data_IF_438561382140
#
_entry.id   IF_438561382140
#
_cell.length_a   1.000
_cell.length_b   1.000
_cell.length_c   1.000
_cell.angle_alpha   90.00
_cell.angle_beta   90.00
_cell.angle_gamma   90.00
#
_symmetry.space_group_name_H-M   'P 1'
#
loop_
_entity.id
_entity.type
_entity.pdbx_description
1 polymer ?
#
# COMPACT_ATOMS: atom_id res chain seq x y z
N UNK A 1 9.04 -8.58 15.39
CA UNK A 1 7.96 -7.51 14.97
C UNK A 1 8.60 -5.86 15.66
N UNK A 2 8.57 -5.25 14.33
CA UNK A 2 8.85 -3.81 14.88
C UNK A 2 7.43 -3.27 15.54
N UNK A 3 7.71 -3.32 16.89
CA UNK A 3 6.73 -2.97 17.91
C UNK A 3 6.43 -1.18 17.86
N UNK A 4 7.36 -0.50 17.43
CA UNK A 4 7.70 1.07 17.13
C UNK A 4 6.29 1.57 15.41
N UNK A 5 6.68 0.40 14.54
CA UNK A 5 6.17 0.36 13.57
C UNK A 5 4.23 0.11 14.15
N UNK A 6 4.38 -1.00 14.52
CA UNK A 6 2.54 -1.17 15.21
C UNK A 6 2.21 -0.54 15.72
N UNK A 7 2.53 0.30 16.60
CA UNK A 7 2.42 1.25 17.62
C UNK A 7 2.17 2.65 16.76
N UNK A 8 2.73 3.20 15.81
CA UNK A 8 2.60 4.20 15.16
C UNK A 8 1.13 4.07 14.01
N UNK A 9 1.22 2.80 13.05
CA UNK A 9 -0.31 2.06 12.39
C UNK A 9 -1.38 2.19 13.50
N UNK A 10 -1.34 1.78 14.45
CA UNK A 10 -2.36 2.05 15.68
C UNK A 10 -2.86 3.30 16.12
N UNK A 11 -1.80 3.66 16.27
CA UNK A 11 -2.02 5.70 16.70
C UNK A 11 -2.73 6.27 15.91
N UNK A 12 -2.19 6.01 14.53
CA UNK A 12 -2.84 6.93 13.20
C UNK A 12 -4.25 6.33 13.01
N UNK A 13 -4.75 5.14 12.83
CA UNK A 13 -5.90 4.63 12.74
C UNK A 13 -6.73 5.01 13.93
N UNK A 14 -6.25 5.14 15.34
CA UNK A 14 -7.28 5.37 16.78
C UNK A 14 -7.73 6.95 16.35
N UNK A 15 -6.88 7.64 15.53
CA UNK A 15 -6.67 9.77 15.62
C UNK A 15 -7.80 9.61 14.30
N UNK A 16 -8.03 8.30 14.21
CA UNK A 16 -9.72 8.26 12.57
C UNK A 16 -11.07 8.66 13.41
N UNK A 17 -11.89 9.67 13.52
CA UNK A 17 -12.54 9.05 13.85
C UNK A 17 -14.02 8.77 13.07
N UNK A 18 -13.79 6.82 13.24
CA UNK A 18 -14.40 6.07 12.45
C UNK A 18 -15.47 5.16 13.45
N UNK A 19 -16.63 4.87 13.12
CA UNK A 19 -17.23 3.48 14.11
C UNK A 19 -16.37 2.31 13.51
N UNK A 20 -16.02 1.42 14.39
CA UNK A 20 -14.96 0.13 13.63
C UNK A 20 -13.50 -0.27 13.49
N UNK A 21 -13.31 1.70 14.22
CA UNK A 21 -11.38 1.19 13.88
C UNK A 21 -11.10 0.10 14.92
N UNK A 22 -11.48 0.32 16.51
CA UNK A 22 -11.32 -1.14 16.94
C UNK A 22 -11.31 -2.13 16.57
N UNK A 23 -12.49 -3.12 16.02
CA UNK A 23 -12.49 -3.96 15.32
C UNK A 23 -11.89 -4.29 14.22
N UNK A 24 -10.93 -3.16 13.29
CA UNK A 24 -10.48 -3.41 11.93
C UNK A 24 -9.14 -3.33 12.74
N UNK A 25 -8.22 -2.51 14.29
CA UNK A 25 -7.40 -3.00 14.74
C UNK A 25 -7.05 -4.06 14.87
N UNK A 26 -8.52 -5.16 15.84
CA UNK A 26 -8.29 -6.20 16.17
C UNK A 26 -8.22 -7.23 15.01
N UNK A 27 -8.30 -6.62 13.91
CA UNK A 27 -8.66 -7.87 12.56
C UNK A 27 -6.96 -7.68 11.88
N UNK A 28 -6.31 -6.35 11.92
CA UNK A 28 -5.07 -6.16 12.10
C UNK A 28 -3.79 -6.79 12.40
N UNK A 29 -4.32 -6.89 14.30
CA UNK A 29 -3.37 -7.63 15.34
C UNK A 29 -3.60 -8.91 14.94
N UNK A 30 -4.83 -9.94 14.39
CA UNK A 30 -4.98 -11.21 14.14
C UNK A 30 -4.61 -11.90 12.93
N UNK A 31 -3.88 -10.72 12.19
CA UNK A 31 -3.72 -11.08 11.00
C UNK A 31 -2.07 -11.11 10.68
N UNK A 32 -2.13 -11.39 9.44
CA UNK A 32 -0.76 -11.45 9.29
C UNK A 32 -0.01 -9.63 8.61
N UNK A 33 -0.80 -8.72 8.87
CA UNK A 33 -0.36 -7.67 8.19
C UNK A 33 0.74 -6.81 8.51
N UNK A 34 1.38 -7.13 10.09
CA UNK A 34 2.33 -6.86 10.53
C UNK A 34 3.39 -7.19 10.14
N UNK A 35 3.41 -8.52 9.42
CA UNK A 35 4.44 -9.41 9.63
C UNK A 35 4.41 -9.98 7.78
N UNK A 36 3.80 -9.84 7.22
CA UNK A 36 3.36 -9.65 5.70
C UNK A 36 4.70 -9.23 4.81
N UNK A 37 4.87 -10.02 3.74
CA UNK A 37 5.67 -8.87 2.63
C UNK A 37 4.68 -8.22 1.61
N UNK A 38 5.39 -7.17 1.41
CA UNK A 38 4.98 -6.15 0.97
C UNK A 38 4.78 -7.00 -0.57
N UNK A 39 5.74 -7.76 -1.27
CA UNK A 39 5.58 -8.64 -2.58
C UNK A 39 6.49 -9.98 -2.19
N UNK A 40 6.35 -10.29 -3.37
CA UNK A 40 7.09 -11.79 -3.76
C UNK A 40 8.70 -11.66 -3.90
N UNK A 41 9.26 -10.67 -4.35
CA UNK A 41 10.50 -10.78 -4.80
C UNK A 41 11.21 -9.31 -4.95
N UNK A 42 10.30 -7.81 -5.01
CA UNK A 42 10.41 -6.61 -5.38
C UNK A 42 10.17 -5.98 -4.07
N UNK A 43 9.64 -4.34 -4.18
CA UNK A 43 9.51 -4.11 -2.71
C UNK A 43 8.96 -4.64 -1.83
N UNK A 44 9.83 -4.21 -0.17
CA UNK A 44 9.25 -5.02 0.46
C UNK A 44 9.17 -6.56 0.66
N UNK A 45 9.92 -7.38 0.13
CA UNK A 45 10.31 -8.64 -0.38
C UNK A 45 10.34 -9.61 1.15
N UNK A 46 10.04 -8.78 2.44
CA UNK A 46 10.65 -9.49 3.74
C UNK A 46 9.59 -9.23 4.66
N UNK A 47 9.49 -9.65 6.09
CA UNK A 47 9.05 -9.45 6.86
C UNK A 47 8.48 -8.60 7.25
N UNK A 48 7.09 -7.97 7.73
CA UNK A 48 6.85 -6.70 8.23
C UNK A 48 6.36 -5.58 6.57
N UNK A 49 7.32 -5.69 5.89
CA UNK A 49 6.99 -4.85 4.18
C UNK A 49 5.96 -4.57 3.54
N UNK A 50 5.05 -5.36 4.20
CA UNK A 50 3.66 -4.78 3.81
C UNK A 50 3.00 -3.32 4.98
N UNK A 51 3.48 -3.59 6.06
CA UNK A 51 3.43 -2.52 7.06
C UNK A 51 4.05 -1.46 6.80
N UNK A 52 5.18 -1.28 6.73
CA UNK A 52 6.46 -0.79 6.27
C UNK A 52 6.08 0.13 4.91
N UNK A 53 5.56 -0.62 3.68
CA UNK A 53 5.25 -0.01 2.72
C UNK A 53 4.03 1.07 2.94
N UNK A 54 3.16 0.31 3.88
CA UNK A 54 1.71 0.81 4.31
C UNK A 54 2.35 2.26 5.11
N UNK A 55 2.78 2.35 5.59
CA UNK A 55 3.22 3.99 6.11
C UNK A 55 4.40 5.03 5.52
N UNK A 56 5.16 4.33 4.59
CA UNK A 56 5.66 4.96 3.34
C UNK A 56 4.49 5.85 2.14
N UNK A 57 3.82 5.04 2.41
CA UNK A 57 2.57 5.54 1.21
C UNK A 57 2.09 6.73 1.82
N UNK A 58 1.57 5.87 3.43
CA UNK A 58 1.25 7.09 3.90
C UNK A 58 2.02 8.93 3.77
N UNK A 59 3.15 8.77 3.85
CA UNK A 59 4.03 9.73 4.40
C UNK A 59 4.29 9.97 3.00
N UNK A 60 4.41 9.85 2.26
CA UNK A 60 3.78 9.79 0.70
C UNK A 60 3.01 10.93 0.55
N UNK A 61 1.91 10.44 0.99
CA UNK A 61 0.35 11.38 0.61
C UNK A 61 0.39 12.35 0.83
N UNK A 62 0.57 12.93 2.53
CA UNK A 62 0.61 13.59 3.69
C UNK A 62 1.39 14.57 2.72
N UNK A 63 2.70 14.06 2.08
CA UNK A 63 3.60 15.44 1.30
C UNK A 63 2.88 15.30 0.04
N UNK A 64 2.28 15.08 -0.52
CA UNK A 64 2.13 14.81 -1.85
C UNK A 64 0.79 16.25 -1.43
N UNK A 65 -0.29 15.71 -0.57
CA UNK A 65 -1.51 16.75 -0.29
C UNK A 65 -1.09 18.63 0.29
N UNK A 66 0.01 18.80 1.34
CA UNK A 66 0.58 19.18 1.36
C UNK A 66 1.36 20.47 0.31
N UNK A 67 1.77 19.99 -0.76
CA UNK A 67 2.55 20.25 -2.08
C UNK A 67 1.17 20.91 -2.51
N UNK A 68 0.49 20.17 -2.76
CA UNK A 68 -0.84 20.38 -3.76
C UNK A 68 -1.23 21.65 -3.38
N UNK A 69 -1.34 21.51 -1.96
CA UNK A 69 -2.24 22.89 -1.90
C UNK A 69 -1.43 24.36 -1.98
N UNK A 70 0.14 24.17 -1.57
CA UNK A 70 0.72 25.19 -1.23
C UNK A 70 1.49 25.71 -2.54
N UNK A 71 1.78 24.86 -3.81
CA UNK A 71 2.33 25.25 -4.74
C UNK A 71 1.02 25.40 -5.60
N UNK A 72 -0.14 24.79 -5.70
CA UNK A 72 -1.30 24.76 -6.50
C UNK A 72 -2.72 25.39 -5.91
N UNK A 73 -2.49 25.57 -4.91
CA UNK A 73 -3.96 25.94 -4.27
C UNK A 73 -5.03 24.91 -4.04
N UNK A 74 -4.86 23.86 -4.63
CA UNK A 74 -5.80 22.84 -4.43
C UNK A 74 -5.95 22.54 -2.68
N UNK A 75 -7.31 22.58 -2.85
CA UNK A 75 -8.05 22.22 -1.50
C UNK A 75 -7.09 20.52 -0.48
N UNK A 76 -6.74 20.89 0.20
CA UNK A 76 -6.26 19.31 1.23
C UNK A 76 -7.65 18.25 1.41
N UNK A 77 -7.35 17.16 1.33
CA UNK A 77 -8.16 15.87 1.26
C UNK A 77 -8.23 15.89 2.64
N UNK A 78 -9.45 15.62 3.58
CA UNK A 78 -9.56 14.37 5.22
C UNK A 78 -8.33 13.99 5.26
N UNK A 79 -7.77 14.24 6.66
CA UNK A 79 -6.69 13.62 7.06
C UNK A 79 -6.92 12.02 7.59
N UNK A 80 -8.09 12.27 8.01
CA UNK A 80 -8.82 10.54 8.07
C UNK A 80 -8.62 10.04 6.63
N UNK A 81 -9.37 10.37 5.43
CA UNK A 81 -9.70 9.71 4.79
C UNK A 81 -8.03 9.37 4.09
N UNK A 82 -7.01 10.07 4.00
CA UNK A 82 -5.59 9.58 3.66
C UNK A 82 -5.14 8.49 4.96
N UNK A 83 -5.49 8.86 6.19
CA UNK A 83 -4.48 7.88 6.79
C UNK A 83 -5.34 6.71 6.23
N UNK A 84 -6.44 6.30 6.54
CA UNK A 84 -7.28 4.90 5.73
C UNK A 84 -6.90 4.53 4.59
N UNK A 85 -6.78 5.02 3.55
CA UNK A 85 -6.71 4.96 2.10
C UNK A 85 -5.14 4.33 2.32
N UNK A 86 -4.27 5.53 2.39
CA UNK A 86 -2.73 4.56 2.54
C UNK A 86 -2.56 3.22 3.36
N UNK A 87 -2.65 3.48 4.67
CA UNK A 87 -2.78 2.07 5.49
C UNK A 87 -3.67 0.84 4.75
N UNK A 88 -4.15 1.04 3.87
CA UNK A 88 -5.24 -0.02 4.21
C UNK A 88 -5.67 -0.52 2.64
N UNK A 89 -4.74 0.18 1.39
CA UNK A 89 -4.66 0.07 -0.02
C UNK A 89 -4.71 -1.39 -0.59
N UNK A 90 -3.49 -1.99 0.31
CA UNK A 90 -2.46 -3.16 0.63
C UNK A 90 -3.26 -4.19 1.05
N UNK A 91 -4.60 -3.78 1.84
CA UNK A 91 -4.91 -5.06 2.73
C UNK A 91 -5.27 -6.28 1.98
N UNK A 92 -5.69 -6.46 0.62
CA UNK A 92 -5.45 -7.48 -0.19
C UNK A 92 -4.35 -8.65 -0.04
N UNK A 93 -3.52 -8.03 1.00
CA UNK A 93 -2.00 -8.83 0.59
C UNK A 93 -2.38 -9.46 2.25
N UNK A 94 -3.11 -9.06 3.23
CA UNK A 94 -2.81 -9.95 4.21
C UNK A 94 -3.05 -11.42 4.38
N UNK A 95 -2.59 -12.59 4.86
CA UNK A 95 -3.01 -13.74 4.65
C UNK A 95 -2.64 -14.42 2.92
N UNK A 96 -1.74 -14.00 2.19
CA UNK A 96 -1.99 -14.40 1.37
C UNK A 96 -0.44 -15.05 0.66
N UNK A 97 0.53 -14.16 1.63
CA UNK A 97 1.89 -14.87 1.21
C UNK A 97 2.07 -15.99 1.87
N UNK A 98 3.16 -17.02 1.73
CA UNK A 98 3.82 -17.89 2.48
C UNK A 98 5.24 -18.11 2.13
N UNK A 99 5.87 -18.87 2.98
CA UNK A 99 7.47 -19.40 2.95
C UNK A 99 7.21 -20.59 1.69
N UNK A 100 8.32 -20.51 0.66
CA UNK A 100 8.70 -21.64 0.49
C UNK A 100 9.82 -22.05 -0.26
N UNK A 101 10.57 -23.09 0.26
CA UNK A 101 11.63 -23.40 -1.12
C UNK A 101 11.73 -23.29 -2.61
N UNK A 102 12.42 -22.35 -3.37
CA UNK A 102 12.17 -22.33 -4.38
C UNK A 102 13.51 -23.00 -4.84
N UNK A 103 13.65 -22.49 -5.85
CA UNK A 103 14.84 -22.72 -6.79
C UNK A 103 15.51 -21.39 -8.29
N UNK A 104 16.40 -21.24 -8.01
CA UNK A 104 17.22 -20.31 -8.51
C UNK A 104 18.44 -20.72 -9.48
N UNK A 105 19.02 -19.78 -10.88
CA UNK A 105 20.35 -20.37 -11.16
C UNK A 105 21.00 -18.91 -10.44
N UNK A 106 22.39 -19.41 -10.19
CA UNK A 106 23.18 -18.61 -9.15
C UNK A 106 24.00 -18.13 -10.64
N UNK A 107 24.83 -17.01 -10.46
CA UNK A 107 25.96 -16.41 -11.13
C UNK A 107 26.55 -16.72 -12.39
N UNK A 108 26.61 -18.42 -11.71
CA UNK A 108 27.49 -19.59 -12.84
C UNK A 108 26.91 -20.04 -13.28
N UNK A 109 25.11 -20.11 -13.24
CA UNK A 109 24.40 -20.85 -13.98
C UNK A 109 24.28 -22.58 -13.22
N UNK A 110 24.38 -22.39 -11.67
CA UNK A 110 24.42 -23.56 -10.80
C UNK A 110 22.95 -23.45 -10.11
N UNK A 111 21.98 -24.71 -10.35
CA UNK A 111 21.21 -24.57 -9.62
C UNK A 111 21.21 -24.46 -7.82
N UNK A 112 20.78 -23.66 -7.12
CA UNK A 112 20.47 -23.31 -6.03
C UNK A 112 19.19 -23.15 -5.57
N UNK A 113 18.65 -23.45 -3.99
CA UNK A 113 17.69 -23.06 -3.38
C UNK A 113 17.52 -22.24 -2.44
N UNK A 114 16.62 -21.44 -2.35
CA UNK A 114 16.43 -20.53 -1.17
C UNK A 114 15.09 -19.90 -0.82
N UNK A 115 14.45 -19.90 0.47
CA UNK A 115 13.10 -19.47 1.14
C UNK A 115 12.71 -18.15 0.46
N UNK A 116 11.91 -18.32 -0.15
CA UNK A 116 11.08 -17.14 -1.19
C UNK A 116 9.98 -17.05 -0.79
N UNK A 117 9.21 -15.75 -0.77
CA UNK A 117 7.96 -15.78 -1.23
C UNK A 117 7.05 -16.31 -2.04
N UNK A 118 5.57 -16.95 -1.71
CA UNK A 118 4.85 -17.45 -2.91
C UNK A 118 3.71 -16.61 -2.48
N UNK A 119 2.72 -16.67 -3.71
CA UNK A 119 1.51 -15.92 -3.69
C UNK A 119 0.16 -17.03 -3.75
N UNK A 120 -0.37 -17.36 -2.56
CA UNK A 120 -1.63 -18.32 -2.25
C UNK A 120 -2.86 -17.90 -1.95
N UNK A 121 -3.36 -16.96 -2.48
CA UNK A 121 -4.71 -16.43 -1.66
C UNK A 121 -5.65 -17.43 -1.29
N UNK A 122 -6.54 -17.43 -0.29
CA UNK A 122 -7.73 -17.95 -0.02
C UNK A 122 -8.89 -17.50 -0.55
N UNK A 123 -8.96 -15.59 -1.12
CA UNK A 123 -10.43 -15.20 -1.65
C UNK A 123 -9.26 -14.27 -2.59
N UNK A 124 -9.64 -15.52 -4.12
CA UNK A 124 -9.92 -14.65 -5.27
C UNK A 124 -10.31 -13.57 -6.02
N UNK A 125 -9.90 -12.10 -5.77
CA UNK A 125 -10.56 -11.02 -6.31
C UNK A 125 -9.50 -10.17 -6.79
N UNK A 126 -10.13 -9.36 -7.73
CA UNK A 126 -9.15 -7.85 -7.99
C UNK A 126 -8.06 -7.42 -6.63
N UNK A 127 -7.10 -7.24 -7.27
CA UNK A 127 -6.36 -6.15 -6.11
C UNK A 127 -6.96 -4.96 -5.04
N UNK A 128 -7.14 -4.35 -5.91
CA UNK A 128 -7.87 -3.23 -5.49
C UNK A 128 -9.58 -3.53 -4.98
N UNK A 129 -10.44 -4.08 -5.47
CA UNK A 129 -11.56 -4.66 -5.06
C UNK A 129 -11.42 -5.39 -3.91
N UNK A 130 -10.43 -6.36 -3.13
CA UNK A 130 -10.06 -7.43 -2.33
C UNK A 130 -10.06 -6.20 -1.09
N UNK A 131 -9.37 -5.05 -1.68
CA UNK A 131 -8.86 -4.48 -0.21
C UNK A 131 -9.84 -3.81 0.48
N UNK A 132 -10.57 -3.55 -1.05
CA UNK A 132 -12.27 -2.24 -0.27
C UNK A 132 -13.06 -3.24 0.65
N UNK A 133 -13.31 -4.44 -0.41
CA UNK A 133 -14.10 -5.45 0.79
C UNK A 133 -13.69 -6.19 1.88
N UNK A 134 -12.53 -6.20 2.22
CA UNK A 134 -11.84 -6.38 3.66
C UNK A 134 -12.20 -5.51 4.27
N UNK A 135 -11.56 -3.94 4.17
CA UNK A 135 -11.74 -2.93 4.80
C UNK A 135 -13.03 -2.52 5.14
N UNK A 136 -14.16 -2.49 4.39
CA UNK A 136 -15.76 -2.32 4.68
C UNK A 136 -16.54 -3.53 5.65
N UNK A 137 -15.60 -5.01 5.63
CA UNK A 137 -16.02 -5.75 7.01
C UNK A 137 -16.03 -5.12 8.09
N UNK A 138 -15.17 -3.89 8.67
CA UNK A 138 -15.04 -3.44 9.75
C UNK A 138 -15.36 -1.95 9.87
N UNK A 139 -15.11 -1.07 8.92
CA UNK A 139 -15.68 0.17 8.80
C UNK A 139 -16.25 0.85 7.30
N UNK A 140 -16.79 1.56 7.32
CA UNK A 140 -17.51 1.82 6.40
C UNK A 140 -16.83 2.93 5.53
N UNK A 141 -15.96 2.78 4.33
CA UNK A 141 -15.16 3.71 3.84
C UNK A 141 -16.26 4.44 2.71
N UNK A 142 -16.23 5.72 2.23
CA UNK A 142 -16.66 6.50 1.78
C UNK A 142 -16.35 6.07 0.27
N UNK A 143 -16.78 6.38 -0.69
CA UNK A 143 -17.55 6.20 -2.13
C UNK A 143 -15.85 6.76 -2.74
N UNK A 144 -15.32 8.28 -2.09
CA UNK A 144 -14.36 8.27 -2.50
C UNK A 144 -12.70 7.65 -2.23
N UNK A 145 -13.19 7.51 -0.51
CA UNK A 145 -11.98 6.55 -0.27
C UNK A 145 -11.98 5.31 -0.72
N UNK A 146 -13.20 4.57 -1.31
CA UNK A 146 -13.56 2.97 -1.88
C UNK A 146 -12.86 3.01 -3.40
N UNK A 147 -13.04 4.02 -4.00
CA UNK A 147 -12.47 4.56 -5.49
C UNK A 147 -11.29 4.94 -5.40
N UNK A 148 -10.50 5.24 -4.45
CA UNK A 148 -9.09 5.31 -4.02
C UNK A 148 -8.59 3.99 -4.30
N UNK A 149 -8.75 3.12 -3.41
CA UNK A 149 -8.00 1.66 -2.66
C UNK A 149 -8.57 1.16 -3.99
N UNK A 150 -9.55 1.19 -4.47
CA UNK A 150 -10.14 0.42 -6.06
C UNK A 150 -9.10 0.54 -7.17
N UNK A 151 -8.99 2.16 -7.14
CA UNK A 151 -7.94 2.08 -8.06
C UNK A 151 -6.76 2.62 -7.77
N UNK A 152 -6.21 2.21 -6.94
CA UNK A 152 -4.36 2.46 -6.71
C UNK A 152 -3.40 2.22 -7.25
N UNK A 153 -3.58 0.79 -7.77
CA UNK A 153 -2.54 -0.05 -9.01
C UNK A 153 -2.88 0.69 -10.03
N UNK A 154 -3.63 2.00 -10.41
CA UNK A 154 -4.08 2.24 -11.81
C UNK A 154 -3.75 1.32 -12.89
N UNK A 155 -3.01 1.64 -13.57
CA UNK A 155 -3.09 0.64 -15.06
C UNK A 155 -2.32 -0.61 -15.15
N UNK A 156 -2.13 -0.64 -13.83
CA UNK A 156 -1.34 -1.99 -13.83
C UNK A 156 -2.31 -3.21 -13.48
N UNK A 157 -3.83 -2.79 -12.79
CA UNK A 157 -4.93 -3.20 -12.98
C UNK A 157 -5.71 -3.13 -13.64
N UNK A 158 -5.86 -2.68 -14.98
CA UNK A 158 -6.62 -2.64 -16.04
C UNK A 158 -6.59 -3.39 -17.12
N UNK A 159 -7.86 -4.19 -17.29
CA UNK A 159 -7.61 -4.84 -18.36
C UNK A 159 -8.27 -5.00 -19.47
N UNK A 160 -9.04 -3.71 -19.78
CA UNK A 160 -10.07 -3.47 -20.86
C UNK A 160 -10.40 -2.07 -20.39
N UNK A 161 -10.56 -2.01 -22.15
CA UNK A 161 -11.13 -0.11 -21.94
C UNK A 161 -12.18 0.54 -21.64
N UNK A 162 -12.74 -0.48 -21.35
CA UNK A 162 -14.20 0.01 -20.07
C UNK A 162 -13.46 0.54 -19.05
N UNK A 163 -12.88 -0.04 -18.09
CA UNK A 163 -12.07 0.16 -16.99
C UNK A 163 -10.79 1.27 -17.15
N UNK A 164 -10.63 1.17 -18.15
CA UNK A 164 -9.48 2.33 -18.62
C UNK A 164 -9.71 3.54 -18.20
N UNK A 165 -11.31 3.98 -19.03
CA UNK A 165 -11.90 4.72 -19.26
C UNK A 165 -12.53 5.17 -17.39
N UNK A 166 -13.07 3.95 -16.60
CA UNK A 166 -13.19 4.30 -15.43
C UNK A 166 -11.95 4.92 -15.21
N UNK A 167 -10.61 4.69 -14.95
CA UNK A 167 -9.58 5.01 -14.19
C UNK A 167 -9.43 6.12 -14.31
N UNK A 168 -9.76 6.68 -15.79
CA UNK A 168 -9.53 8.43 -15.76
C UNK A 168 -10.42 8.63 -15.50
N UNK A 169 -11.63 8.66 -15.02
CA UNK A 169 -12.30 9.19 -14.92
C UNK A 169 -12.36 9.33 -12.85
N UNK A 170 -12.12 8.54 -12.75
CA UNK A 170 -11.48 8.14 -11.06
C UNK A 170 -10.71 9.38 -10.87
N UNK A 171 -9.87 9.02 -11.66
CA UNK A 171 -8.70 10.20 -10.74
C UNK A 171 -8.72 11.44 -11.69
N UNK A 172 -9.81 12.24 -12.48
CA UNK A 172 -9.88 13.57 -12.54
C UNK A 172 -11.29 13.78 -12.03
N UNK A 173 -12.19 13.35 -11.08
CA UNK A 173 -13.24 13.36 -10.40
C UNK A 173 -12.46 13.44 -8.38
N UNK A 174 -11.90 12.42 -8.09
CA UNK A 174 -11.15 12.08 -7.36
C UNK A 174 -9.66 12.28 -6.55
N UNK A 175 -9.60 13.74 -6.54
CA UNK A 175 -7.96 14.12 -5.92
C UNK A 175 -7.23 12.22 -4.96
N UNK A 176 -8.07 12.29 -4.38
CA UNK A 176 -7.44 10.90 -3.65
C UNK A 176 -7.59 9.84 -4.03
N UNK A 177 -7.82 9.42 -5.02
CA UNK A 177 -7.61 8.45 -5.91
C UNK A 177 -6.32 8.37 -6.24
N UNK A 178 -6.17 9.66 -7.18
CA UNK A 178 -5.00 10.03 -7.94
C UNK A 178 -3.71 9.81 -7.12
N UNK A 179 -3.76 10.92 -5.67
CA UNK A 179 -2.92 11.00 -4.74
C UNK A 179 -2.59 9.73 -4.08
N UNK A 180 -3.00 9.17 -3.85
CA UNK A 180 -2.92 7.49 -3.23
C UNK A 180 -2.26 7.29 -4.58
N UNK A 181 -2.91 6.36 -6.02
CA UNK A 181 -1.61 5.90 -6.88
C UNK A 181 -0.21 6.62 -6.91
N UNK A 182 -0.10 7.70 -7.30
CA UNK A 182 1.14 8.48 -7.05
C UNK A 182 2.54 8.57 -5.99
N UNK A 183 1.32 8.60 -4.49
CA UNK A 183 2.21 8.19 -3.43
C UNK A 183 2.60 6.63 -3.23
N UNK A 184 1.68 5.48 -3.60
CA UNK A 184 1.93 4.43 -3.94
C UNK A 184 3.07 4.16 -5.05
N UNK A 185 3.55 4.70 -5.90
CA UNK A 185 4.97 5.00 -6.81
C UNK A 185 5.60 5.45 -6.26
N UNK A 186 5.76 6.74 -5.42
CA UNK A 186 6.65 7.16 -4.92
C UNK A 186 7.39 5.99 -4.12
N UNK A 187 6.70 5.52 -2.69
CA UNK A 187 6.95 4.52 -1.94
C UNK A 187 7.67 3.21 -2.67
N UNK A 188 7.32 3.03 -3.52
CA UNK A 188 7.77 1.22 -4.24
C UNK A 188 8.70 1.93 -5.27
N UNK A 189 9.06 2.96 -5.80
CA UNK A 189 10.13 3.42 -6.57
C UNK A 189 11.30 4.30 -6.35
N UNK A 190 10.98 5.39 -5.56
CA UNK A 190 11.69 6.02 -4.82
C UNK A 190 12.01 5.49 -3.19
N UNK A 191 11.61 5.58 -2.08
CA UNK A 191 11.94 5.64 -0.99
C UNK A 191 12.20 4.08 -0.99
N UNK A 192 11.52 3.04 -1.51
CA UNK A 192 11.89 1.33 -1.50
C UNK A 192 12.87 0.54 -2.05
N UNK A 193 13.24 1.30 -3.20
CA UNK A 193 14.37 1.42 -4.03
C UNK A 193 15.95 1.39 -3.87
N UNK A 194 16.12 0.15 -3.31
CA UNK A 194 17.52 -0.59 -3.07
C UNK A 194 18.65 -0.12 -4.12
N UNK A 195 18.45 0.55 -5.29
CA UNK A 195 19.05 1.02 -6.65
C UNK A 195 19.25 2.10 -5.98
N UNK A 196 18.83 3.47 -5.38
CA UNK A 196 18.89 4.69 -5.39
C UNK A 196 19.64 5.15 -4.32
N UNK A 197 20.94 5.08 -4.51
CA UNK A 197 22.12 5.61 -3.60
C UNK A 197 21.78 6.84 -3.34
N UNK A 198 21.58 7.46 -2.09
CA UNK A 198 20.57 9.11 -1.75
C UNK A 198 22.06 9.15 -1.06
N UNK A 199 23.08 8.48 -0.71
CA UNK A 199 24.34 9.06 0.04
C UNK A 199 25.33 9.62 -1.33
N UNK A 200 25.25 9.18 -2.24
CA UNK A 200 25.96 10.15 -3.33
C UNK A 200 25.22 11.92 -3.41
N UNK A 201 24.39 11.93 -3.19
CA UNK A 201 23.54 13.10 -3.80
C UNK A 201 24.13 14.29 -2.48
N UNK A 202 24.32 13.74 -1.46
CA UNK A 202 24.52 14.55 -0.37
C UNK A 202 26.29 15.14 0.29
N UNK A 203 26.57 15.01 -0.56
CA UNK A 203 28.89 14.54 -0.20
C UNK A 203 28.57 15.77 -0.94
N UNK A 204 28.40 16.24 -2.03
CA UNK A 204 28.49 17.08 -3.32
C UNK A 204 27.51 18.36 -3.32
N UNK A 205 27.14 18.94 -1.52
CA UNK A 205 26.69 20.64 -1.26
C UNK A 205 27.92 21.30 -0.53
#
# INVERSE_FOLDING_TARGET
>A
MNDNLRSFIVDKLKSVDRPGIDALIEFLDSSDYFTAPASTKYHGAYEGGLAEHSVNVLDCMLTLDETFNKVYGMPKDDEGSIILVALLHDLCKTNTYHTKELWRKDKNGKWESYIGYVREPELCMGHGSKSVYLANKYINLSDTEAQAILYHMGAYDVSDYMTHNELGEAYSKNSLAYKLHAADMMATYVLENENILWEEINTEG
#
